data_IF_094048736101
#
_entry.id   IF_094048736101
#
_cell.length_a   1.000
_cell.length_b   1.000
_cell.length_c   1.000
_cell.angle_alpha   90.00
_cell.angle_beta   90.00
_cell.angle_gamma   90.00
#
_symmetry.space_group_name_H-M   'P 1'
#
loop_
_entity.id
_entity.type
_entity.pdbx_description
1 polymer ?
#
# COMPACT_ATOMS: atom_id res chain seq x y z
N UNK A 1 -12.06 11.19 -9.58
CA UNK A 1 -12.29 10.49 -8.32
C UNK A 1 -12.11 11.26 -6.87
N UNK A 2 -12.72 11.75 -6.08
CA UNK A 2 -12.36 12.60 -4.85
C UNK A 2 -11.65 11.90 -4.13
N UNK A 3 -10.54 12.72 -3.55
CA UNK A 3 -9.72 12.24 -2.72
C UNK A 3 -9.95 11.18 -1.35
N UNK A 4 -11.06 11.59 -1.05
CA UNK A 4 -12.04 10.62 0.04
C UNK A 4 -12.71 9.49 -0.36
N UNK A 5 -12.56 9.11 -1.74
CA UNK A 5 -13.10 7.77 -2.05
C UNK A 5 -12.08 7.06 -2.59
N UNK A 6 -10.30 7.82 -3.10
CA UNK A 6 -9.79 6.95 -3.20
C UNK A 6 -8.92 6.31 -1.62
N UNK A 7 -8.82 7.02 -0.76
CA UNK A 7 -8.14 6.97 0.70
C UNK A 7 -9.56 5.92 1.77
N UNK A 8 -10.25 5.92 1.44
CA UNK A 8 -11.55 5.25 1.96
C UNK A 8 -11.51 3.67 1.40
N UNK A 9 -11.63 3.35 0.24
CA UNK A 9 -11.09 2.45 -0.87
C UNK A 9 -9.62 1.68 -0.39
N UNK A 10 -8.58 2.50 -0.08
CA UNK A 10 -7.40 2.02 -0.04
C UNK A 10 -7.35 1.68 1.60
N UNK A 11 -8.07 2.41 2.57
CA UNK A 11 -8.55 1.74 4.03
C UNK A 11 -8.77 0.67 4.24
N UNK A 12 -10.13 0.35 3.20
CA UNK A 12 -11.00 -0.35 3.09
C UNK A 12 -10.14 -1.95 2.65
N UNK A 13 -9.08 -1.68 1.70
CA UNK A 13 -8.10 -2.68 1.59
C UNK A 13 -7.06 -3.31 2.00
N UNK A 14 -6.87 -2.27 3.04
CA UNK A 14 -5.69 -2.33 4.13
C UNK A 14 -6.04 -3.37 5.48
N UNK A 15 -7.23 -2.97 5.37
CA UNK A 15 -8.37 -3.37 6.57
C UNK A 15 -8.86 -5.36 5.98
N UNK A 16 -9.08 -5.16 5.12
CA UNK A 16 -8.93 -6.54 4.85
C UNK A 16 -8.01 -7.38 4.80
N UNK A 17 -7.14 -7.12 4.37
CA UNK A 17 -5.86 -7.43 4.19
C UNK A 17 -5.47 -7.60 5.32
N UNK A 18 -5.51 -7.09 7.12
CA UNK A 18 -5.38 -7.21 8.30
C UNK A 18 -6.44 -8.19 8.77
N UNK A 19 -7.51 -8.19 8.39
CA UNK A 19 -8.25 -9.88 8.79
C UNK A 19 -8.02 -10.71 8.24
N UNK A 20 -7.60 -10.86 6.67
CA UNK A 20 -6.98 -11.90 6.14
C UNK A 20 -6.16 -12.94 6.88
N UNK A 21 -4.59 -11.54 6.99
CA UNK A 21 -3.90 -12.30 7.65
C UNK A 21 -3.94 -12.27 8.95
N UNK A 22 -4.90 -11.89 10.35
CA UNK A 22 -5.10 -12.15 11.18
C UNK A 22 -5.32 -13.47 11.51
N UNK A 23 -6.57 -13.99 10.60
CA UNK A 23 -7.77 -15.08 10.79
C UNK A 23 -7.28 -16.30 9.67
N UNK A 24 -6.82 -16.42 8.71
CA UNK A 24 -6.17 -16.74 7.59
C UNK A 24 -5.14 -16.54 6.88
N UNK A 25 -4.32 -16.55 7.74
CA UNK A 25 -2.84 -16.23 6.65
C UNK A 25 -2.32 -17.37 5.21
N UNK A 26 -3.34 -18.46 5.75
CA UNK A 26 -3.36 -19.87 4.90
C UNK A 26 -3.62 -19.48 2.94
N UNK A 27 -4.47 -18.50 3.65
CA UNK A 27 -4.92 -18.20 2.15
C UNK A 27 -4.02 -17.51 0.88
N UNK A 28 -3.33 -16.36 1.71
CA UNK A 28 -2.25 -15.62 1.21
C UNK A 28 -1.21 -16.60 1.04
N UNK A 29 -0.74 -17.64 2.00
CA UNK A 29 -0.01 -18.12 1.47
C UNK A 29 -0.05 -19.28 -0.10
N UNK A 30 -1.54 -20.14 -0.13
CA UNK A 30 -1.95 -20.64 -1.10
C UNK A 30 -1.87 -19.69 -2.77
N UNK A 31 -2.17 -18.17 -2.27
CA UNK A 31 -1.79 -17.39 -3.62
C UNK A 31 -0.73 -16.83 -3.78
N UNK A 32 -0.03 -17.30 -2.97
CA UNK A 32 1.87 -17.21 -3.38
C UNK A 32 2.30 -18.40 -3.39
N UNK A 33 1.68 -19.71 -3.10
CA UNK A 33 2.28 -21.06 -3.68
C UNK A 33 3.46 -21.20 -2.47
N UNK A 34 3.54 -20.90 -1.32
CA UNK A 34 4.25 -21.04 -0.38
C UNK A 34 4.00 -21.85 0.63
N UNK A 35 4.92 -22.48 1.21
CA UNK A 35 4.21 -23.49 2.27
C UNK A 35 4.19 -22.47 3.23
N UNK A 36 3.02 -22.60 4.01
CA UNK A 36 2.95 -22.10 5.45
C UNK A 36 3.41 -22.88 6.24
N UNK A 37 4.39 -22.55 7.19
CA UNK A 37 5.02 -22.67 8.20
C UNK A 37 4.84 -21.75 9.72
N UNK A 38 5.72 -22.13 11.30
CA UNK A 38 4.94 -21.62 12.09
C UNK A 38 5.86 -19.88 12.08
N UNK A 39 7.09 -19.87 11.76
CA UNK A 39 7.64 -18.75 11.65
C UNK A 39 6.40 -17.70 10.40
N UNK A 40 6.53 -17.98 9.43
CA UNK A 40 5.56 -17.65 8.57
C UNK A 40 4.27 -16.81 9.22
N UNK A 41 4.02 -17.75 9.56
CA UNK A 41 2.13 -17.48 10.53
C UNK A 41 2.53 -16.03 11.36
N UNK A 42 3.63 -16.47 12.21
CA UNK A 42 4.08 -15.08 13.42
C UNK A 42 4.59 -14.23 12.71
N UNK A 43 5.05 -13.69 11.57
CA UNK A 43 5.62 -13.02 10.47
C UNK A 43 4.15 -12.21 10.25
N UNK A 44 3.52 -12.93 9.66
CA UNK A 44 2.13 -13.00 9.22
C UNK A 44 1.35 -12.12 10.06
N UNK A 45 1.10 -12.05 11.21
CA UNK A 45 0.48 -11.80 12.11
C UNK A 45 0.82 -10.28 12.69
N UNK A 46 2.43 -10.42 12.37
CA UNK A 46 2.88 -8.84 12.73
C UNK A 46 2.23 -7.75 11.49
N UNK A 47 2.70 -8.54 10.32
CA UNK A 47 2.25 -7.73 9.40
C UNK A 47 1.13 -7.02 9.08
N UNK A 48 -0.05 -7.89 9.49
CA UNK A 48 -1.35 -7.65 9.60
C UNK A 48 -1.55 -5.81 10.23
N UNK A 49 -0.75 -6.10 11.62
CA UNK A 49 -1.10 -4.90 12.15
C UNK A 49 -0.57 -3.71 11.95
N UNK A 50 0.68 -3.77 10.84
CA UNK A 50 1.50 -2.80 10.41
C UNK A 50 0.15 -2.40 8.46
N UNK A 51 -0.84 -3.35 8.25
CA UNK A 51 -1.88 -3.01 7.53
C UNK A 51 -3.26 -2.03 8.24
N UNK A 52 -2.77 -2.77 9.42
CA UNK A 52 -4.11 -1.98 10.23
C UNK A 52 -4.26 -0.48 10.65
N UNK A 53 -2.45 0.11 10.63
CA UNK A 53 -1.88 1.16 11.02
C UNK A 53 -1.87 1.96 9.58
N UNK A 54 -1.72 1.62 8.54
CA UNK A 54 -1.51 2.07 6.96
C UNK A 54 -3.57 2.23 6.71
N UNK A 55 -4.56 1.63 7.29
CA UNK A 55 -5.38 1.04 7.07
C UNK A 55 -5.97 2.65 7.86
N UNK A 56 -5.50 3.36 9.51
CA UNK A 56 -5.86 4.24 10.12
C UNK A 56 -5.44 5.03 9.72
N UNK A 57 -4.27 5.63 9.01
CA UNK A 57 -3.50 6.34 8.61
C UNK A 57 -4.22 7.32 7.55
N UNK A 58 -4.65 6.20 6.47
CA UNK A 58 -5.65 6.58 5.24
C UNK A 58 -7.07 6.89 6.08
N UNK A 59 -7.79 6.21 6.72
CA UNK A 59 -9.07 6.74 7.15
C UNK A 59 -9.02 7.54 7.76
N UNK A 60 -8.22 8.22 8.40
CA UNK A 60 -7.85 9.47 9.57
C UNK A 60 -7.90 10.65 8.32
N UNK A 61 -6.81 10.50 7.03
CA UNK A 61 -6.46 11.34 6.25
C UNK A 61 -7.23 11.94 5.34
N UNK A 62 -8.76 10.81 5.25
CA UNK A 62 -9.99 11.15 4.59
C UNK A 62 -10.60 12.24 4.47
N UNK A 63 -10.68 12.67 6.15
CA UNK A 63 -11.07 13.96 6.67
C UNK A 63 -10.45 15.72 6.69
N UNK A 64 -9.68 15.31 6.31
CA UNK A 64 -8.24 16.27 5.34
C UNK A 64 -8.53 17.15 4.50
N UNK A 65 -8.77 18.75 4.92
CA UNK A 65 -8.71 19.33 3.74
C UNK A 65 -7.92 19.90 3.61
N UNK A 66 -6.73 20.23 4.29
CA UNK A 66 -5.20 20.25 3.73
C UNK A 66 -4.75 19.37 2.41
N UNK A 67 -4.76 20.19 1.65
CA UNK A 67 -3.73 19.48 0.28
C UNK A 67 -2.60 19.30 0.32
N UNK A 68 -1.66 19.31 1.53
CA UNK A 68 -0.17 19.04 2.32
C UNK A 68 -0.42 17.69 2.43
N UNK A 69 -1.21 17.51 3.71
CA UNK A 69 -1.57 15.98 4.05
C UNK A 69 -1.85 15.37 3.25
N UNK A 70 -2.70 15.35 2.30
CA UNK A 70 -3.13 15.07 1.36
C UNK A 70 -1.97 14.00 0.52
N UNK A 71 -0.95 14.99 0.26
CA UNK A 71 0.17 15.03 -0.46
C UNK A 71 0.77 13.91 0.15
N UNK A 72 1.34 14.06 1.18
CA UNK A 72 2.15 13.61 2.22
C UNK A 72 1.57 12.17 2.28
N UNK A 73 0.58 11.72 2.74
CA UNK A 73 -0.05 10.77 3.24
C UNK A 73 -0.01 9.53 1.92
N UNK A 74 -0.44 10.29 0.45
CA UNK A 74 0.19 9.82 -0.76
C UNK A 74 1.52 9.15 -0.95
N UNK A 75 2.31 10.02 -0.61
CA UNK A 75 3.83 9.84 -1.10
C UNK A 75 4.05 8.85 0.07
N UNK A 76 3.54 8.55 1.62
CA UNK A 76 3.71 7.93 2.29
C UNK A 76 3.04 5.99 1.40
N UNK A 77 2.03 6.11 1.18
CA UNK A 77 1.39 4.83 0.27
C UNK A 77 2.21 4.53 -0.87
N UNK A 78 2.30 5.28 -1.88
CA UNK A 78 3.10 4.77 -2.59
C UNK A 78 4.64 4.47 -2.47
N UNK A 79 5.23 4.67 -1.53
CA UNK A 79 6.68 4.50 -0.90
C UNK A 79 6.33 2.82 -0.75
N UNK A 80 5.48 2.91 0.34
CA UNK A 80 4.98 1.55 1.02
C UNK A 80 4.70 1.03 -0.32
N UNK A 81 3.83 1.25 -1.28
CA UNK A 81 3.02 -0.12 -2.04
C UNK A 81 4.30 0.10 -2.80
N UNK A 82 5.10 0.57 -3.45
CA UNK A 82 5.88 0.78 -4.55
C UNK A 82 6.99 -0.11 -3.74
N UNK A 83 7.56 -0.42 -2.82
CA UNK A 83 8.47 -1.14 -2.19
C UNK A 83 8.33 -2.54 -2.32
N UNK A 84 6.67 -2.70 -1.68
CA UNK A 84 6.49 -4.30 -1.50
C UNK A 84 6.05 -4.62 -2.85
N UNK A 85 5.60 -3.85 -4.02
CA UNK A 85 5.34 -4.23 -5.53
C UNK A 85 6.78 -4.93 -6.01
N UNK A 86 8.09 -3.95 -5.45
CA UNK A 86 9.27 -3.99 -5.90
C UNK A 86 9.97 -5.51 -5.38
N UNK A 87 9.28 -5.89 -4.70
CA UNK A 87 9.92 -7.13 -3.75
C UNK A 87 9.02 -8.65 -4.50
N UNK A 88 7.46 -7.75 -4.65
CA UNK A 88 7.31 -9.36 -5.35
C UNK A 88 7.63 -9.81 -6.62
N UNK A 89 7.95 -8.49 -7.10
CA UNK A 89 8.80 -9.18 -8.74
C UNK A 89 9.89 -9.25 -8.53
N UNK A 90 10.95 -9.09 -7.18
CA UNK A 90 11.89 -9.83 -6.73
C UNK A 90 11.72 -11.11 -6.37
N UNK A 91 11.02 -11.45 -5.34
CA UNK A 91 10.13 -12.75 -5.30
C UNK A 91 9.53 -13.89 -6.54
N UNK A 92 8.90 -12.95 -7.52
CA UNK A 92 8.63 -13.81 -9.06
C UNK A 92 10.10 -14.21 -9.46
N UNK A 93 10.73 -13.54 -9.70
CA UNK A 93 12.17 -13.60 -10.71
C UNK A 93 12.86 -14.54 -9.99
N UNK A 94 13.36 -14.64 -8.48
CA UNK A 94 13.88 -15.88 -7.82
C UNK A 94 13.00 -17.36 -8.49
N UNK A 95 11.68 -17.23 -9.14
CA UNK A 95 11.07 -18.44 -8.65
C UNK A 95 10.67 -18.88 -7.50
N UNK A 96 10.84 -18.07 -6.17
CA UNK A 96 10.35 -18.28 -4.58
C UNK A 96 8.11 -18.38 -4.79
N UNK A 97 8.07 -17.10 -5.45
CA UNK A 97 6.46 -17.28 -5.22
C UNK A 97 5.95 -17.56 -6.71
N UNK A 98 4.72 -18.45 -6.54
CA UNK A 98 3.81 -19.17 -7.15
C UNK A 98 3.32 -17.81 -7.86
N UNK A 99 2.52 -17.85 -9.12
CA UNK A 99 1.98 -17.16 -9.97
C UNK A 99 1.01 -16.03 -9.30
N UNK A 100 0.46 -16.62 -8.60
CA UNK A 100 -0.55 -15.45 -7.82
C UNK A 100 -0.31 -14.34 -7.25
N UNK A 101 1.54 -14.14 -7.06
CA UNK A 101 1.75 -12.82 -6.67
C UNK A 101 1.51 -11.80 -8.07
N UNK A 102 1.31 -12.43 -9.00
CA UNK A 102 1.11 -11.30 -9.88
C UNK A 102 0.10 -10.59 -9.38
N UNK A 103 -1.51 -11.07 -8.87
CA UNK A 103 -2.18 -10.25 -8.08
C UNK A 103 -2.35 -9.23 -7.27
N UNK A 104 -1.13 -9.96 -6.34
CA UNK A 104 -0.85 -9.00 -5.21
C UNK A 104 0.13 -7.23 -6.04
N UNK A 105 0.87 -7.73 -7.16
CA UNK A 105 1.62 -6.80 -7.51
C UNK A 105 1.05 -5.96 -8.82
N UNK A 106 -0.26 -6.57 -9.17
CA UNK A 106 -1.31 -5.61 -10.06
C UNK A 106 -1.75 -4.52 -8.64
N UNK A 107 -2.55 -4.92 -7.89
CA UNK A 107 -2.90 -4.47 -6.65
C UNK A 107 -2.22 -3.24 -6.47
N UNK A 108 -0.97 -3.35 -6.18
CA UNK A 108 0.48 -2.31 -5.72
C UNK A 108 0.30 -1.67 -6.71
N UNK A 109 0.57 -2.11 -7.88
CA UNK A 109 0.64 -0.86 -8.96
C UNK A 109 -0.52 -0.15 -9.10
N UNK A 110 -2.17 -0.53 -9.40
CA UNK A 110 -3.32 0.01 -9.29
C UNK A 110 -3.37 0.88 -7.95
N UNK A 111 -2.63 0.96 -6.77
CA UNK A 111 -2.84 1.73 -5.86
C UNK A 111 -1.66 2.61 -6.09
N UNK A 112 -0.63 2.49 -6.37
CA UNK A 112 0.41 3.40 -6.66
C UNK A 112 -0.15 4.46 -7.68
N UNK A 113 -1.03 3.94 -8.81
CA UNK A 113 -1.39 4.68 -9.93
C UNK A 113 -2.70 5.94 -9.42
N UNK A 114 -3.38 5.38 -8.52
CA UNK A 114 -4.54 6.12 -7.69
C UNK A 114 -4.01 6.67 -7.18
N UNK A 115 -2.93 6.41 -6.01
CA UNK A 115 -2.39 7.36 -4.83
C UNK A 115 -1.22 8.53 -6.01
N UNK A 116 -0.58 7.98 -7.05
CA UNK A 116 0.49 8.95 -7.96
C UNK A 116 -0.30 9.85 -8.24
N UNK A 117 -1.24 10.31 -9.37
CA UNK A 117 -2.00 11.35 -9.49
C UNK A 117 -1.92 12.55 -8.45
N UNK A 118 -2.33 11.81 -7.24
CA UNK A 118 -2.21 13.18 -5.70
C UNK A 118 -0.77 13.41 -5.38
N UNK A 119 0.46 13.14 -5.38
CA UNK A 119 1.60 13.12 -4.89
C UNK A 119 2.10 13.61 -6.11
N UNK A 120 2.10 13.41 -7.32
CA UNK A 120 2.67 14.60 -8.64
C UNK A 120 1.92 16.02 -7.95
N UNK A 121 0.91 16.45 -7.77
CA UNK A 121 0.40 17.54 -7.76
C UNK A 121 1.00 18.47 -6.34
N UNK A 122 2.13 17.87 -5.42
CA UNK A 122 2.73 18.30 -4.35
C UNK A 122 4.50 18.67 -4.91
N UNK A 123 4.59 17.50 -6.01
CA UNK A 123 5.66 18.77 -6.47
C UNK A 123 5.85 19.88 -7.15
N UNK A 124 4.62 20.29 -8.26
CA UNK A 124 4.79 21.13 -8.39
C UNK A 124 4.05 22.40 -7.49
N UNK A 125 3.83 22.25 -6.36
CA UNK A 125 3.93 23.24 -5.27
C UNK A 125 5.34 23.45 -4.58
N UNK A 126 5.86 22.51 -4.76
CA UNK A 126 7.10 22.76 -4.24
C UNK A 126 8.46 23.22 -4.74
N UNK A 127 8.14 22.71 -6.24
CA UNK A 127 9.32 23.86 -7.03
C UNK A 127 8.70 25.72 -7.38
N UNK A 128 7.17 25.70 -7.39
CA UNK A 128 6.48 26.56 -7.79
C UNK A 128 7.24 27.88 -6.14
N UNK A 129 7.16 27.12 -4.97
CA UNK A 129 8.00 28.16 -3.91
C UNK A 129 9.29 28.41 -3.86
N UNK A 130 10.08 27.52 -4.30
CA UNK A 130 11.36 27.26 -4.56
C UNK A 130 11.35 28.36 -5.39
N UNK A 131 10.88 28.99 -6.35
CA UNK A 131 11.13 29.37 -7.49
C UNK A 131 10.60 30.93 -7.13
N UNK A 132 9.81 31.46 -6.05
CA UNK A 132 9.51 32.33 -5.80
C UNK A 132 10.26 33.05 -4.58
N UNK A 133 11.36 32.71 -4.34
CA UNK A 133 12.28 32.73 -3.57
C UNK A 133 13.66 32.80 -3.71
N UNK A 134 13.75 32.49 -5.17
CA UNK A 134 14.70 32.89 -5.94
C UNK A 134 14.68 34.62 -6.46
#
# INVERSE_FOLDING_TARGET
MSYRLTSSLTALIFLALCLVLIFVPQLIYWLFGLAGNTVSDFLAKRAAFLFLGLAVLCFAARNTHSTEVRGVVSLAVLASMGSMALLGMLELWRGHAGPGILVAIAAEVALCAAHGRFAVVRRDHADGDRRAAD
#
